data_IF_447314609408
#
_entry.id   IF_447314609408
#
_cell.length_a   1.000
_cell.length_b   1.000
_cell.length_c   1.000
_cell.angle_alpha   90.00
_cell.angle_beta   90.00
_cell.angle_gamma   90.00
#
_symmetry.space_group_name_H-M   'P 1'
#
loop_
_entity.id
_entity.type
_entity.pdbx_description
1 polymer ?
#
# COMPACT_ATOMS: atom_id res chain seq x y z
N UNK A 1 -79.12 37.02 -17.68
CA UNK A 1 -78.22 36.89 -19.52
C UNK A 1 -77.44 35.70 -18.97
N UNK A 2 -77.29 34.24 -19.46
CA UNK A 2 -76.19 33.23 -19.35
C UNK A 2 -74.96 33.78 -20.17
N UNK A 3 -74.02 33.84 -19.85
CA UNK A 3 -72.98 32.69 -20.67
C UNK A 3 -71.58 32.84 -19.98
N UNK A 4 -70.49 32.16 -19.80
CA UNK A 4 -70.41 30.79 -19.92
C UNK A 4 -68.83 30.10 -19.05
N UNK A 5 -69.33 28.98 -18.92
CA UNK A 5 -68.32 28.29 -17.70
C UNK A 5 -67.39 27.34 -18.85
N UNK A 6 -65.64 27.28 -19.55
CA UNK A 6 -65.14 26.99 -20.01
C UNK A 6 -64.36 25.66 -19.01
N UNK A 7 -64.42 24.72 -19.91
CA UNK A 7 -64.04 23.47 -18.45
C UNK A 7 -62.45 23.90 -18.66
N UNK A 8 -61.48 23.91 -17.87
CA UNK A 8 -59.97 23.38 -17.71
C UNK A 8 -59.40 22.83 -16.82
N UNK A 9 -58.46 21.92 -16.99
CA UNK A 9 -57.60 21.22 -15.82
C UNK A 9 -57.55 19.55 -15.68
N UNK A 10 -57.78 18.48 -16.17
CA UNK A 10 -57.41 17.14 -16.24
C UNK A 10 -56.29 16.70 -16.58
N UNK A 11 -55.74 17.74 -17.24
CA UNK A 11 -54.34 17.27 -18.01
C UNK A 11 -53.13 17.22 -17.37
N UNK A 12 -53.24 17.41 -15.79
CA UNK A 12 -52.21 17.58 -14.93
C UNK A 12 -51.65 16.25 -14.34
N UNK A 13 -52.31 15.37 -14.07
CA UNK A 13 -52.97 13.89 -13.30
C UNK A 13 -52.29 12.85 -13.77
N UNK A 14 -52.72 12.65 -14.86
CA UNK A 14 -51.97 11.41 -15.80
C UNK A 14 -50.88 11.53 -16.47
N UNK A 15 -50.04 12.87 -16.88
CA UNK A 15 -48.73 12.57 -17.41
C UNK A 15 -47.95 12.67 -16.31
N UNK A 16 -47.87 12.91 -15.17
CA UNK A 16 -47.31 12.67 -14.12
C UNK A 16 -47.20 10.99 -13.79
N UNK A 17 -48.47 10.24 -13.63
CA UNK A 17 -48.51 8.96 -13.27
C UNK A 17 -47.63 8.67 -14.75
N UNK A 18 -47.52 8.90 -15.51
CA UNK A 18 -46.99 8.40 -16.66
C UNK A 18 -45.09 8.32 -16.48
N UNK A 19 -44.67 9.87 -16.25
CA UNK A 19 -43.49 9.97 -15.90
C UNK A 19 -42.91 9.10 -14.54
N UNK A 20 -43.65 9.12 -13.61
CA UNK A 20 -42.93 8.44 -12.80
C UNK A 20 -43.59 6.31 -12.89
N UNK A 21 -43.80 5.88 -14.17
CA UNK A 21 -44.19 4.70 -14.40
C UNK A 21 -42.70 4.67 -15.32
N UNK A 22 -42.69 5.32 -16.28
CA UNK A 22 -41.22 5.48 -16.85
C UNK A 22 -40.09 5.98 -15.87
N UNK A 23 -40.01 6.60 -15.53
CA UNK A 23 -38.91 6.50 -13.87
C UNK A 23 -38.65 5.00 -13.77
N UNK A 24 -39.77 4.21 -12.70
CA UNK A 24 -39.50 3.54 -12.13
C UNK A 24 -39.47 2.54 -13.57
N UNK A 25 -39.24 2.36 -14.63
CA UNK A 25 -39.02 1.08 -15.14
C UNK A 25 -37.56 1.46 -15.52
N UNK A 26 -37.58 2.59 -15.93
CA UNK A 26 -35.52 3.05 -16.05
C UNK A 26 -35.14 2.17 -15.19
N UNK A 27 -35.31 2.37 -13.90
CA UNK A 27 -34.35 2.52 -12.49
C UNK A 27 -34.37 1.22 -12.47
N UNK A 28 -35.38 0.39 -12.79
CA UNK A 28 -35.42 -1.17 -12.72
C UNK A 28 -34.36 -2.20 -13.68
N UNK A 29 -34.84 -1.29 -15.11
CA UNK A 29 -33.77 -1.96 -15.76
C UNK A 29 -32.07 -1.78 -15.51
N UNK A 30 -31.77 -0.18 -14.92
CA UNK A 30 -30.79 0.06 -14.50
C UNK A 30 -30.18 -0.64 -13.46
N UNK A 31 -31.02 -1.12 -12.06
CA UNK A 31 -31.04 -2.00 -11.48
C UNK A 31 -30.45 -3.80 -11.80
N UNK A 32 -31.45 -3.82 -13.16
CA UNK A 32 -31.31 -5.59 -13.81
C UNK A 32 -29.81 -5.64 -14.05
N UNK A 33 -29.43 -4.29 -15.01
CA UNK A 33 -28.48 -4.61 -15.35
C UNK A 33 -26.80 -4.82 -14.52
N UNK A 34 -27.21 -3.26 -14.01
CA UNK A 34 -26.03 -3.63 -12.65
C UNK A 34 -25.76 -4.66 -11.80
N UNK A 35 -26.82 -6.09 -11.63
CA UNK A 35 -26.96 -7.29 -11.06
C UNK A 35 -26.18 -8.63 -11.91
N UNK A 36 -26.37 -7.54 -13.33
CA UNK A 36 -25.97 -8.86 -14.03
C UNK A 36 -24.41 -8.95 -14.28
N UNK A 37 -24.02 -7.49 -14.39
CA UNK A 37 -22.65 -7.13 -14.36
C UNK A 37 -21.71 -7.88 -13.42
N UNK A 38 -22.57 -7.26 -12.11
CA UNK A 38 -21.90 -8.28 -10.84
C UNK A 38 -22.51 -9.53 -10.83
N UNK A 39 -22.91 -10.53 -10.99
CA UNK A 39 -22.74 -11.80 -11.46
C UNK A 39 -21.87 -12.13 -12.52
N UNK A 40 -21.91 -11.51 -13.67
CA UNK A 40 -21.18 -11.81 -14.34
C UNK A 40 -19.28 -11.82 -14.04
N UNK A 41 -19.31 -10.65 -13.72
CA UNK A 41 -17.85 -10.10 -12.84
C UNK A 41 -17.78 -11.24 -11.67
N UNK A 42 -18.72 -12.02 -10.45
CA UNK A 42 -18.19 -13.00 -10.01
C UNK A 42 -18.34 -14.65 -10.71
N UNK A 43 -19.03 -14.41 -11.70
CA UNK A 43 -18.80 -15.35 -12.83
C UNK A 43 -17.30 -16.24 -13.08
N UNK A 44 -17.15 -15.07 -14.26
CA UNK A 44 -15.76 -14.64 -14.09
C UNK A 44 -14.56 -14.79 -12.89
N UNK A 45 -14.81 -14.12 -12.27
CA UNK A 45 -13.85 -14.13 -11.09
C UNK A 45 -13.91 -15.79 -10.84
N UNK A 46 -14.74 -16.16 -10.58
CA UNK A 46 -15.13 -17.80 -9.98
C UNK A 46 -14.41 -18.91 -11.21
N UNK A 47 -14.80 -18.81 -11.98
CA UNK A 47 -14.32 -19.04 -13.34
C UNK A 47 -12.47 -19.18 -13.39
N UNK A 48 -11.91 -17.77 -13.46
CA UNK A 48 -10.73 -17.92 -13.14
C UNK A 48 -10.13 -18.45 -11.81
N UNK A 49 -10.80 -18.09 -10.67
CA UNK A 49 -10.49 -19.18 -9.74
C UNK A 49 -10.16 -20.44 -9.36
N UNK A 50 -11.61 -21.25 -10.42
CA UNK A 50 -11.60 -22.44 -10.92
C UNK A 50 -10.24 -22.84 -11.30
N UNK A 51 -10.33 -22.61 -12.48
CA UNK A 51 -9.08 -22.49 -13.70
C UNK A 51 -7.39 -22.66 -12.99
N UNK A 52 -7.49 -21.72 -11.21
CA UNK A 52 -6.38 -21.88 -10.35
C UNK A 52 -6.35 -23.36 -9.91
N UNK A 53 -7.23 -23.90 -9.65
CA UNK A 53 -7.56 -24.76 -8.65
C UNK A 53 -6.67 -26.41 -8.83
N UNK A 54 -6.67 -26.14 -10.27
CA UNK A 54 -6.21 -27.32 -11.29
C UNK A 54 -4.34 -27.55 -11.18
N UNK A 55 -3.67 -26.58 -10.57
CA UNK A 55 -1.95 -26.20 -10.91
C UNK A 55 -1.83 -26.56 -9.67
N UNK A 56 -2.51 -27.72 -8.87
CA UNK A 56 -2.26 -27.92 -7.18
C UNK A 56 -1.59 -29.33 -7.15
N UNK A 57 -0.08 -28.92 -6.91
CA UNK A 57 0.85 -29.80 -6.76
C UNK A 57 2.08 -29.71 -5.62
N UNK A 58 2.56 -28.16 -6.34
CA UNK A 58 3.77 -28.08 -5.68
C UNK A 58 3.47 -26.82 -4.41
N UNK A 59 4.25 -27.17 -3.39
CA UNK A 59 4.33 -26.37 -2.41
C UNK A 59 4.82 -25.17 -2.49
N UNK A 60 5.36 -24.78 -3.35
CA UNK A 60 6.01 -23.27 -4.04
C UNK A 60 5.20 -23.06 -4.86
N UNK A 61 3.95 -23.12 -5.16
CA UNK A 61 2.85 -22.10 -6.27
C UNK A 61 1.68 -22.15 -4.79
N UNK A 62 1.63 -23.01 -4.11
CA UNK A 62 0.67 -22.42 -2.62
C UNK A 62 1.10 -21.43 -1.73
N UNK A 63 2.45 -21.25 -1.69
CA UNK A 63 3.30 -19.89 -0.75
C UNK A 63 3.17 -18.79 -2.31
N UNK A 64 3.50 -18.99 -3.41
CA UNK A 64 3.22 -17.66 -4.49
C UNK A 64 1.75 -17.51 -4.44
N UNK A 65 0.92 -17.98 -4.52
CA UNK A 65 -0.20 -17.99 -4.02
C UNK A 65 -1.22 -17.24 -3.11
N UNK A 66 -0.56 -17.22 -1.73
CA UNK A 66 -0.63 -16.86 -0.41
C UNK A 66 -0.43 -15.30 -0.45
N UNK A 67 0.72 -14.92 -0.82
CA UNK A 67 1.97 -13.93 -1.21
C UNK A 67 1.26 -12.97 -2.10
N UNK A 68 0.19 -13.79 -3.44
CA UNK A 68 -0.23 -12.57 -4.56
C UNK A 68 -1.65 -12.02 -3.98
N UNK A 69 -2.57 -13.46 -2.98
CA UNK A 69 -3.03 -12.50 -2.16
C UNK A 69 -3.24 -11.41 -0.80
N UNK A 70 -1.74 -11.63 -0.49
CA UNK A 70 -1.52 -10.56 0.36
C UNK A 70 -1.57 -9.56 -0.23
N UNK A 71 -0.89 -9.16 -1.48
CA UNK A 71 -0.65 -8.04 -2.26
C UNK A 71 -2.18 -7.86 -3.04
N UNK A 72 -2.73 -8.30 -2.72
CA UNK A 72 -4.55 -8.21 -3.59
C UNK A 72 -4.93 -7.61 -2.56
N UNK A 73 -5.54 -8.07 -1.32
CA UNK A 73 -5.87 -7.91 -0.13
C UNK A 73 -5.84 -6.42 0.72
N UNK A 74 -4.64 -5.93 0.24
CA UNK A 74 -3.95 -4.76 1.53
C UNK A 74 -3.32 -3.98 1.27
N UNK A 75 -3.98 -2.84 0.23
CA UNK A 75 -3.28 -1.70 -0.54
C UNK A 75 -2.12 -0.97 0.13
N UNK A 76 -1.76 -0.89 1.36
CA UNK A 76 -0.59 -0.46 2.00
C UNK A 76 0.16 -1.63 1.57
N UNK A 77 -0.02 -2.94 1.43
CA UNK A 77 1.11 -3.88 1.24
C UNK A 77 1.53 -3.48 -0.36
N UNK A 78 0.20 -3.28 -1.43
CA UNK A 78 0.67 -2.93 -2.93
C UNK A 78 1.70 -1.71 -2.90
N UNK A 79 1.09 -0.46 -1.98
CA UNK A 79 2.46 0.56 -1.93
C UNK A 79 3.04 0.83 -1.91
N UNK A 80 3.82 -0.14 -0.79
CA UNK A 80 5.14 -0.52 0.09
C UNK A 80 5.54 -1.44 -0.81
N UNK A 81 5.34 -2.39 -1.33
CA UNK A 81 6.26 -3.28 -3.01
C UNK A 81 6.31 -2.41 -4.11
N UNK A 82 5.32 -1.32 -4.29
CA UNK A 82 5.59 -0.29 -5.32
C UNK A 82 6.58 0.87 -5.20
N UNK A 83 6.37 1.22 -3.49
CA UNK A 83 7.77 2.24 -3.14
C UNK A 83 8.86 1.61 -3.02
N UNK A 84 9.72 0.20 -2.56
CA UNK A 84 10.43 0.20 -2.22
C UNK A 84 11.02 -0.21 -3.79
N UNK A 85 10.30 -0.55 -4.58
CA UNK A 85 10.46 -1.09 -6.08
C UNK A 85 11.04 0.13 -6.72
N UNK A 86 10.54 1.26 -6.32
CA UNK A 86 11.12 2.97 -7.02
C UNK A 86 12.23 3.10 -6.14
N UNK A 87 12.00 2.51 -4.61
CA UNK A 87 13.12 2.98 -4.34
C UNK A 87 14.76 2.21 -4.65
N UNK A 88 14.37 1.20 -5.29
CA UNK A 88 15.16 0.10 -5.86
C UNK A 88 15.55 0.89 -6.78
N UNK A 89 14.90 1.18 -8.11
CA UNK A 89 15.61 1.78 -9.33
C UNK A 89 15.82 3.40 -9.20
N UNK A 90 15.05 3.72 -8.05
CA UNK A 90 15.54 5.39 -7.91
C UNK A 90 17.34 5.52 -7.44
N UNK A 91 17.95 4.42 -6.58
CA UNK A 91 19.12 3.98 -5.90
C UNK A 91 19.39 3.84 -7.16
N UNK A 92 19.33 2.45 -7.48
CA UNK A 92 19.78 2.08 -8.97
C UNK A 92 20.07 3.18 -10.73
N UNK A 93 19.68 3.91 -10.22
CA UNK A 93 19.24 5.25 -11.41
C UNK A 93 20.06 6.01 -10.89
N UNK A 94 20.42 6.53 -9.31
CA UNK A 94 21.24 7.32 -8.78
C UNK A 94 22.29 6.31 -8.87
N UNK A 95 22.89 5.15 -8.49
CA UNK A 95 23.82 4.81 -8.86
C UNK A 95 24.51 5.02 -10.28
N UNK A 96 23.93 4.69 -11.69
CA UNK A 96 24.07 5.07 -12.72
C UNK A 96 25.08 6.74 -12.99
N UNK A 97 24.55 7.67 -12.54
CA UNK A 97 24.55 8.75 -13.02
C UNK A 97 25.61 9.42 -11.52
N UNK A 98 25.96 8.74 -10.50
CA UNK A 98 26.58 8.73 -9.77
C UNK A 98 27.94 8.19 -10.06
N UNK A 99 27.87 7.22 -11.09
CA UNK A 99 29.39 6.32 -10.99
C UNK A 99 30.12 7.25 -11.73
N UNK A 100 30.18 8.22 -12.34
CA UNK A 100 30.88 8.72 -13.56
C UNK A 100 31.46 10.02 -12.11
N UNK A 101 30.77 9.97 -11.13
CA UNK A 101 30.88 10.95 -9.71
C UNK A 101 31.87 10.66 -8.57
N UNK A 102 32.04 9.07 -8.26
CA UNK A 102 32.12 8.51 -7.74
C UNK A 102 33.89 7.73 -7.87
N UNK A 103 33.95 7.56 -9.40
CA UNK A 103 34.79 6.46 -9.94
C UNK A 103 36.43 6.91 -9.28
N UNK A 104 36.28 8.36 -9.13
CA UNK A 104 38.00 8.67 -8.43
C UNK A 104 38.33 8.40 -6.60
N UNK A 105 36.95 8.26 -5.83
CA UNK A 105 36.70 7.65 -4.73
C UNK A 105 37.13 6.21 -4.43
N UNK A 106 36.19 5.73 -5.40
CA UNK A 106 36.05 4.06 -6.19
C UNK A 106 37.21 3.52 -6.21
N UNK A 107 37.89 4.31 -7.15
CA UNK A 107 39.77 3.67 -7.57
C UNK A 107 40.44 3.95 -6.21
N UNK A 108 40.58 4.99 -5.30
CA UNK A 108 41.29 5.15 -4.43
C UNK A 108 41.02 3.79 -3.30
N UNK A 109 39.57 3.12 -3.06
CA UNK A 109 39.24 2.36 -2.20
C UNK A 109 38.94 1.11 -2.75
N UNK A 110 39.01 0.64 -3.97
CA UNK A 110 39.54 -0.21 -4.83
C UNK A 110 40.68 -1.42 -4.43
N UNK A 111 41.89 -0.13 -4.28
CA UNK A 111 43.69 -1.00 -3.87
C UNK A 111 43.31 -1.50 -2.52
N UNK A 112 42.50 -1.21 -1.66
CA UNK A 112 42.54 -2.35 -0.97
C UNK A 112 41.50 -3.38 -0.21
N UNK A 113 40.31 -2.96 -1.08
CA UNK A 113 39.06 -4.17 -0.97
C UNK A 113 39.13 -5.00 -2.23
N UNK A 114 37.95 -5.63 -2.32
CA UNK A 114 37.05 -6.61 -2.18
C UNK A 114 37.01 -6.22 -4.14
N UNK A 115 37.85 -6.90 -5.25
CA UNK A 115 37.50 -6.91 -6.66
C UNK A 115 37.37 -7.85 -7.54
N UNK A 116 36.18 -7.54 -8.14
CA UNK A 116 35.82 -8.70 -9.30
C UNK A 116 35.85 -9.15 -10.55
N UNK A 117 37.09 -7.87 -11.00
CA UNK A 117 37.74 -8.09 -12.24
C UNK A 117 39.07 -7.97 -12.14
N UNK A 118 39.74 -7.45 -13.25
CA UNK A 118 41.33 -7.24 -13.68
C UNK A 118 41.57 -5.76 -13.79
N UNK A 119 42.33 -5.46 -12.95
CA UNK A 119 43.33 -4.19 -12.17
C UNK A 119 42.53 -2.91 -13.11
N UNK A 120 41.32 -2.78 -13.54
CA UNK A 120 40.77 -1.40 -13.89
C UNK A 120 38.98 -1.59 -13.60
N UNK A 121 38.61 -0.86 -12.46
CA UNK A 121 36.86 -0.41 -11.89
C UNK A 121 36.18 -1.47 -13.01
N UNK A 122 35.46 -2.22 -12.77
CA UNK A 122 34.64 -2.52 -13.62
C UNK A 122 33.19 -1.50 -13.22
N UNK A 123 31.70 -1.84 -14.20
CA UNK A 123 30.84 -1.25 -13.69
C UNK A 123 30.14 -2.37 -12.73
N UNK A 124 29.95 -4.00 -12.56
CA UNK A 124 30.18 -4.25 -11.12
C UNK A 124 31.02 -4.00 -9.94
N UNK A 125 32.23 -3.66 -9.95
CA UNK A 125 32.52 -3.48 -9.05
C UNK A 125 31.84 -2.24 -7.95
N UNK A 126 31.70 -1.38 -9.23
CA UNK A 126 30.98 0.00 -8.65
C UNK A 126 30.02 -0.20 -8.04
N UNK A 127 28.77 -0.68 -8.97
CA UNK A 127 27.81 -1.06 -8.33
C UNK A 127 27.62 -2.10 -7.23
N UNK A 128 28.64 -2.63 -6.73
CA UNK A 128 28.40 -3.29 -5.08
C UNK A 128 29.15 -1.99 -4.31
N UNK A 129 29.79 -1.31 -4.60
CA UNK A 129 30.56 -0.45 -4.00
C UNK A 129 29.64 0.56 -3.51
N UNK A 130 28.73 0.90 -4.39
CA UNK A 130 27.63 2.41 -4.01
C UNK A 130 26.63 1.46 -3.61
N UNK A 131 26.19 0.25 -3.69
CA UNK A 131 25.44 -0.69 -3.20
C UNK A 131 25.51 -0.64 -1.44
N UNK A 132 26.73 -0.55 -1.17
CA UNK A 132 27.27 -0.76 0.33
C UNK A 132 26.79 0.28 1.33
N UNK A 133 27.64 1.64 0.29
CA UNK A 133 27.67 2.98 0.48
C UNK A 133 26.23 3.63 0.59
N UNK A 134 24.98 3.32 -0.22
CA UNK A 134 24.03 3.49 -0.04
C UNK A 134 23.34 2.83 1.38
N UNK A 135 23.83 1.43 1.51
CA UNK A 135 22.77 0.63 2.40
C UNK A 135 23.58 1.43 4.37
N UNK A 136 24.92 1.89 3.68
CA UNK A 136 25.62 2.06 5.24
C UNK A 136 24.80 3.59 5.56
N UNK A 137 24.80 4.30 4.36
CA UNK A 137 24.19 5.88 4.72
C UNK A 137 22.61 5.59 4.62
N UNK A 138 21.98 4.88 4.34
CA UNK A 138 20.81 4.37 4.60
C UNK A 138 20.55 4.23 6.38
N UNK A 139 21.22 3.33 6.72
CA UNK A 139 21.10 2.70 8.12
C UNK A 139 21.79 3.64 8.82
N UNK A 140 22.11 4.98 8.39
CA UNK A 140 23.15 6.16 9.02
C UNK A 140 24.18 5.77 9.98
N UNK A 141 24.80 4.53 9.25
CA UNK A 141 26.09 4.00 9.92
C UNK A 141 27.10 4.89 9.64
N UNK A 142 27.60 5.15 8.40
CA UNK A 142 28.19 6.22 8.03
C UNK A 142 30.06 5.73 8.32
N UNK A 143 30.21 4.82 7.28
CA UNK A 143 31.63 4.33 7.53
C UNK A 143 32.97 5.51 7.22
N UNK A 144 32.38 6.00 5.67
CA UNK A 144 33.04 6.82 5.88
C UNK A 144 34.00 6.66 4.57
N UNK A 145 34.14 5.51 4.14
CA UNK A 145 34.87 4.78 2.86
C UNK A 145 34.69 5.16 2.12
N UNK A 146 33.61 4.89 1.29
CA UNK A 146 33.18 5.54 0.23
C UNK A 146 32.33 7.22 0.10
N UNK A 147 32.50 8.20 -0.94
CA UNK A 147 31.77 8.99 -0.60
C UNK A 147 31.80 9.88 -1.86
N UNK A 148 30.77 10.76 -2.03
CA UNK A 148 30.82 11.41 -3.50
C UNK A 148 31.85 12.58 -2.92
N UNK A 149 33.03 12.88 -4.35
CA UNK A 149 33.63 13.74 -3.81
C UNK A 149 33.16 14.81 -4.77
N UNK A 150 32.63 15.01 -5.69
CA UNK A 150 31.84 16.64 -6.44
C UNK A 150 30.95 17.52 -5.44
N UNK A 151 31.24 18.59 -5.39
CA UNK A 151 30.59 19.56 -4.83
C UNK A 151 29.02 19.17 -5.35
N UNK A 152 28.62 19.35 -6.87
CA UNK A 152 27.14 18.72 -7.31
C UNK A 152 26.86 17.17 -6.86
N UNK A 153 27.81 16.72 -6.67
CA UNK A 153 27.47 15.02 -5.96
C UNK A 153 26.68 15.18 -4.75
N UNK A 154 27.47 15.88 -4.02
CA UNK A 154 27.14 15.88 -2.56
C UNK A 154 25.17 16.92 -2.13
N UNK A 155 25.52 17.33 -2.59
CA UNK A 155 24.38 18.31 -2.62
C UNK A 155 23.17 17.28 -3.40
N UNK A 156 23.28 16.57 -4.74
CA UNK A 156 22.00 15.48 -5.08
C UNK A 156 22.20 14.28 -4.59
N UNK A 157 23.23 13.82 -3.37
CA UNK A 157 22.80 13.13 -2.54
C UNK A 157 22.04 12.95 -1.55
N UNK A 158 22.18 14.53 -0.99
CA UNK A 158 21.70 15.30 0.40
C UNK A 158 19.99 14.86 -0.11
N UNK A 159 19.60 15.72 -1.49
CA UNK A 159 18.13 15.59 -1.54
C UNK A 159 17.70 14.01 -1.87
N UNK A 160 18.20 13.20 -2.54
CA UNK A 160 17.69 11.96 -2.73
C UNK A 160 17.68 11.51 -1.10
N UNK A 161 18.62 11.11 -0.17
CA UNK A 161 18.59 10.81 0.95
C UNK A 161 17.68 11.12 1.68
N UNK A 162 17.29 12.33 1.67
CA UNK A 162 16.15 12.57 2.33
C UNK A 162 14.67 12.87 1.97
N UNK A 163 14.38 11.92 0.40
CA UNK A 163 13.54 11.72 -0.22
C UNK A 163 13.43 10.08 0.20
N UNK A 164 14.30 8.96 0.39
CA UNK A 164 14.27 8.13 0.45
C UNK A 164 14.08 7.49 1.93
N UNK A 165 14.71 8.20 2.85
CA UNK A 165 14.06 8.45 4.30
C UNK A 165 12.91 8.96 4.75
N UNK A 166 12.13 9.64 3.85
CA UNK A 166 10.87 9.98 4.02
C UNK A 166 9.32 8.55 3.84
N UNK A 167 10.14 8.17 2.57
CA UNK A 167 9.42 6.53 2.34
C UNK A 167 9.54 5.63 3.41
N UNK A 168 10.86 5.63 3.62
CA UNK A 168 10.84 4.44 4.36
C UNK A 168 10.13 4.97 5.89
N UNK A 169 10.06 6.14 6.47
CA UNK A 169 9.77 6.45 7.37
C UNK A 169 8.20 6.45 7.46
N UNK A 170 7.77 6.65 6.77
CA UNK A 170 5.78 6.34 6.61
C UNK A 170 5.60 4.85 6.19
N UNK A 171 6.10 3.94 5.67
CA UNK A 171 6.72 2.33 5.64
C UNK A 171 6.14 2.21 7.26
N UNK A 172 7.47 2.50 7.89
CA UNK A 172 7.44 2.11 9.28
C UNK A 172 6.27 2.19 10.04
N UNK A 173 6.00 3.89 10.15
CA UNK A 173 4.65 4.23 10.50
C UNK A 173 3.24 3.27 9.97
N UNK A 174 3.14 3.12 8.80
CA UNK A 174 2.11 2.02 8.46
C UNK A 174 2.33 0.77 9.20
N UNK A 175 3.11 0.29 8.87
CA UNK A 175 3.28 -1.19 10.04
C UNK A 175 2.70 -1.16 10.94
N UNK A 176 3.49 0.14 11.89
CA UNK A 176 2.68 0.13 13.33
C UNK A 176 1.46 0.50 13.22
N UNK A 177 0.71 1.22 12.32
CA UNK A 177 -0.50 1.86 12.55
C UNK A 177 -0.95 0.15 12.74
N UNK A 178 -0.84 -0.96 11.50
CA UNK A 178 -1.42 -2.20 11.70
C UNK A 178 -1.65 -2.54 13.05
N UNK A 179 0.10 -2.59 13.28
CA UNK A 179 0.12 -3.34 14.43
C UNK A 179 -0.81 -2.76 15.82
N UNK A 180 -0.94 -1.76 15.63
CA UNK A 180 -1.57 -0.89 16.64
C UNK A 180 -3.07 -0.92 16.91
N UNK A 181 -3.56 -1.07 15.09
CA UNK A 181 -4.93 -1.53 15.37
C UNK A 181 -5.08 -3.00 15.55
N UNK A 182 -4.62 -3.87 15.33
CA UNK A 182 -4.67 -5.61 15.19
C UNK A 182 -4.59 -5.79 17.28
N UNK A 183 -3.80 -4.78 17.79
CA UNK A 183 -3.70 -4.64 19.40
C UNK A 183 -5.22 -3.87 19.88
N UNK A 184 -5.67 -2.98 19.41
CA UNK A 184 -6.69 -2.35 19.59
C UNK A 184 -8.21 -3.04 19.22
N UNK A 185 -7.90 -4.26 18.39
CA UNK A 185 -8.87 -5.09 17.95
C UNK A 185 -9.32 -6.25 18.84
N UNK A 186 -8.67 -6.66 19.78
CA UNK A 186 -8.68 -7.41 20.40
C UNK A 186 -9.95 -8.60 20.57
N UNK A 187 -9.62 -9.53 21.00
CA UNK A 187 -10.63 -10.99 20.51
C UNK A 187 -12.36 -10.08 20.60
N UNK A 188 -11.98 -10.10 19.18
CA UNK A 188 -13.44 -9.55 18.65
C UNK A 188 -14.48 -10.33 19.24
N UNK A 189 -14.20 -11.64 19.86
CA UNK A 189 -15.07 -12.60 20.67
C UNK A 189 -15.23 -12.44 21.96
N UNK A 190 -15.85 -11.46 22.51
CA UNK A 190 -16.71 -11.34 23.66
C UNK A 190 -17.19 -12.40 23.98
N UNK A 191 -16.51 -13.82 24.16
CA UNK A 191 -16.62 -14.90 24.85
C UNK A 191 -17.85 -14.73 26.22
N UNK A 192 -18.57 -14.26 26.26
CA UNK A 192 -19.62 -14.14 27.14
C UNK A 192 -19.78 -15.62 28.28
N UNK A 193 -18.87 -16.39 28.10
CA UNK A 193 -18.90 -17.16 28.71
C UNK A 193 -17.40 -17.51 29.58
N UNK A 194 -16.21 -16.43 29.30
CA UNK A 194 -14.94 -16.72 29.47
C UNK A 194 -15.34 -16.12 31.12
N UNK A 195 -15.61 -15.02 31.19
CA UNK A 195 -15.56 -14.55 32.71
C UNK A 195 -16.90 -13.40 33.26
N UNK A 196 -17.31 -14.89 34.14
CA UNK A 196 -18.33 -14.26 35.58
C UNK A 196 -18.26 -13.07 36.57
N UNK A 197 -18.75 -12.61 36.76
CA UNK A 197 -18.89 -11.50 37.54
C UNK A 197 -17.31 -10.41 36.82
N UNK A 198 -17.25 -9.57 36.00
CA UNK A 198 -16.78 -8.72 35.77
C UNK A 198 -16.96 -7.25 35.67
N UNK A 199 -16.59 -6.50 36.13
CA UNK A 199 -16.42 -4.88 36.45
C UNK A 199 -16.14 -4.47 34.99
N UNK A 200 -17.45 -3.51 34.36
CA UNK A 200 -16.77 -2.92 33.34
C UNK A 200 -16.67 -1.17 33.94
N UNK A 201 -15.11 -0.45 33.68
CA UNK A 201 -14.73 0.43 34.21
C UNK A 201 -14.63 1.49 33.15
N UNK A 202 -15.67 2.39 32.87
CA UNK A 202 -15.79 3.56 31.86
C UNK A 202 -15.46 4.90 32.37
N UNK A 203 -14.14 4.89 32.11
CA UNK A 203 -13.39 6.38 32.27
C UNK A 203 -12.27 5.79 33.40
N UNK A 204 -11.67 6.75 33.35
CA UNK A 204 -10.39 7.19 34.65
C UNK A 204 -10.65 8.00 35.69
N UNK A 205 -11.06 7.86 36.54
CA UNK A 205 -10.90 8.64 37.70
C UNK A 205 -10.07 8.14 38.85
N UNK A 206 -9.06 9.02 39.64
CA UNK A 206 -7.97 8.70 40.22
C UNK A 206 -8.51 7.78 41.50
N UNK A 207 -9.64 8.01 42.17
CA UNK A 207 -10.26 6.85 42.88
C UNK A 207 -10.76 5.80 42.89
N UNK A 208 -10.74 5.39 41.55
CA UNK A 208 -10.77 4.08 40.82
C UNK A 208 -9.18 2.85 41.02
N UNK A 209 -8.29 3.86 40.93
CA UNK A 209 -6.72 3.16 41.74
C UNK A 209 -7.15 2.56 43.22
N UNK A 210 -7.92 3.04 43.47
CA UNK A 210 -7.98 2.96 44.97
C UNK A 210 -8.61 1.21 45.19
N UNK A 211 -10.15 1.51 44.23
CA UNK A 211 -10.73 -0.06 44.40
C UNK A 211 -9.75 -1.00 43.48
N UNK A 212 -9.03 -0.57 42.56
CA UNK A 212 -8.19 -1.38 41.79
C UNK A 212 -7.36 -2.75 42.72
N UNK A 213 -6.90 -2.14 43.94
CA UNK A 213 -5.68 -2.31 44.56
C UNK A 213 -5.95 -3.28 45.84
N UNK A 214 -7.55 -3.56 45.37
CA UNK A 214 -7.78 -4.59 46.65
C UNK A 214 -8.40 -5.88 46.22
#
# INVERSE_FOLDING_TARGET
MQTDKQPQEETTSFGKIEESIQVNQSLYDHLHESLVDEAVTTVEDDANVQHYKDYKKNPVVEYLIRLKQLYQLNDLFRYAIWSFGLMLISTAILTIVEYDLFYGDVISDIGDGFQFGDGYPNWVDTFFHTFWWSVVTFTTVGYGDVSPVTHLGKLLTIIIMLLNFGIVTLLGGAVASVLVAERLKGDDKLDENKFHGHIIIAGWHPAIQSTLRL
#
